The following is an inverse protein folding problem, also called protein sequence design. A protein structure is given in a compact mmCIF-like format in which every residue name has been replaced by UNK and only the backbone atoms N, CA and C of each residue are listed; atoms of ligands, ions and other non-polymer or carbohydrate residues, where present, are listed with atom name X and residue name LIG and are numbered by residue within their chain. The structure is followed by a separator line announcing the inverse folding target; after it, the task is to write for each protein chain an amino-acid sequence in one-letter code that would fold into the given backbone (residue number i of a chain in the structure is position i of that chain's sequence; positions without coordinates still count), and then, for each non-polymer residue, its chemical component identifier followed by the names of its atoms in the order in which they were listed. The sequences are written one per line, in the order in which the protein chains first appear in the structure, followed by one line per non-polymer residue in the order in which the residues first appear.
data_IF_762339047547
#
_entry.id   IF_762339047547
#
_cell.length_a   1.000
_cell.length_b   1.000
_cell.length_c   1.000
_cell.angle_alpha   90.00
_cell.angle_beta   90.00
_cell.angle_gamma   90.00
#
_symmetry.space_group_name_H-M   'P 1'
#
loop_
_entity.id
_entity.type
_entity.pdbx_description
1 polymer ?
#
# COMPACT_ATOMS: atom_id res chain seq x y z
N UNK A 1 -9.43 -8.86 15.76
CA UNK A 1 -8.38 -9.93 15.60
C UNK A 1 -7.19 -8.77 15.47
N UNK A 2 -5.68 -9.27 16.05
CA UNK A 2 -4.42 -8.44 16.24
C UNK A 2 -4.38 -8.54 15.00
N UNK A 3 -3.11 -7.33 14.67
CA UNK A 3 -2.88 -7.10 12.91
C UNK A 3 -1.85 -8.85 12.24
N UNK A 4 -1.15 -9.33 13.88
CA UNK A 4 -0.27 -10.46 13.89
C UNK A 4 -1.05 -11.43 13.37
N UNK A 5 -2.29 -12.05 13.00
CA UNK A 5 -3.38 -12.88 12.41
C UNK A 5 -3.09 -12.65 10.91
N UNK A 6 -3.00 -11.48 10.41
CA UNK A 6 -3.12 -10.97 9.29
C UNK A 6 -1.91 -12.03 7.89
N UNK A 7 -2.32 -12.64 6.85
CA UNK A 7 -1.48 -13.20 6.28
C UNK A 7 -0.36 -12.35 5.92
N UNK A 8 1.37 -12.55 6.14
CA UNK A 8 2.22 -12.34 5.06
C UNK A 8 1.99 -12.20 3.81
N UNK A 9 2.08 -10.53 3.71
CA UNK A 9 1.97 -10.70 1.60
C UNK A 9 3.10 -10.08 1.05
N UNK A 10 4.19 -9.49 1.84
CA UNK A 10 5.66 -9.88 1.76
C UNK A 10 7.04 -9.85 2.47
N UNK A 11 8.00 -10.14 2.46
CA UNK A 11 8.83 -10.41 2.82
C UNK A 11 10.28 -9.79 1.97
N UNK A 12 11.12 -9.21 2.81
CA UNK A 12 12.38 -8.27 2.58
C UNK A 12 12.75 -7.67 3.26
N UNK A 13 13.28 -6.90 2.98
CA UNK A 13 14.75 -6.26 3.86
C UNK A 13 14.92 -4.20 3.29
N UNK A 14 15.71 -3.83 3.81
CA UNK A 14 15.63 -1.98 3.42
C UNK A 14 17.23 -2.20 2.68
N UNK A 15 17.16 -1.99 1.55
CA UNK A 15 18.61 -2.31 0.74
C UNK A 15 19.21 -0.74 1.19
N UNK A 16 20.80 -0.90 0.86
CA UNK A 16 21.07 0.57 1.37
C UNK A 16 20.68 1.63 0.15
N UNK A 17 20.46 1.35 -0.86
CA UNK A 17 20.54 2.37 -2.33
C UNK A 17 18.45 2.92 -1.74
N UNK A 18 17.66 2.11 -0.88
CA UNK A 18 16.66 2.36 -0.37
C UNK A 18 16.18 3.43 0.50
N UNK A 19 17.73 4.26 1.41
CA UNK A 19 18.11 5.12 2.44
C UNK A 19 18.39 6.16 1.93
N UNK A 20 18.09 7.31 3.08
CA UNK A 20 19.24 8.74 2.46
C UNK A 20 20.39 8.37 3.25
N UNK A 21 21.18 9.58 2.93
CA UNK A 21 22.91 9.55 3.67
C UNK A 21 22.53 9.50 5.14
N UNK A 22 21.85 9.36 6.17
CA UNK A 22 21.34 9.29 7.42
C UNK A 22 21.34 7.65 7.15
N UNK A 23 20.78 6.60 6.63
CA UNK A 23 20.88 5.56 6.46
C UNK A 23 19.14 5.10 6.91
N UNK A 24 17.95 6.41 6.89
CA UNK A 24 16.89 6.08 7.01
C UNK A 24 16.14 5.76 5.82
N UNK A 25 15.01 4.69 5.78
CA UNK A 25 14.43 4.40 4.54
C UNK A 25 13.84 5.33 3.99
N UNK A 26 13.73 5.80 2.87
CA UNK A 26 13.33 7.39 1.66
C UNK A 26 11.71 6.73 1.41
N UNK A 27 10.63 7.78 2.01
CA UNK A 27 9.22 7.68 1.82
C UNK A 27 8.60 6.99 0.33
N UNK A 28 9.68 6.92 -0.60
CA UNK A 28 9.33 6.28 -2.03
C UNK A 28 9.68 4.97 -1.77
N UNK A 29 10.31 4.38 -1.11
CA UNK A 29 10.45 2.84 -1.54
C UNK A 29 9.46 1.90 -0.23
N UNK A 30 9.21 2.96 0.83
CA UNK A 30 7.96 2.49 1.90
C UNK A 30 7.05 2.40 1.05
N UNK A 31 6.33 3.39 -0.01
CA UNK A 31 5.48 3.02 -0.96
C UNK A 31 5.81 2.15 -2.16
N UNK A 32 6.57 1.80 -1.77
CA UNK A 32 7.15 0.84 -3.50
C UNK A 32 7.03 -0.28 -2.76
N UNK A 33 7.19 -1.11 -1.57
CA UNK A 33 7.52 -1.88 -0.59
C UNK A 33 6.12 -2.35 -0.34
N UNK A 34 5.35 -1.08 -0.10
CA UNK A 34 3.52 -1.59 0.39
C UNK A 34 2.59 -1.68 -0.98
N UNK A 35 3.04 -1.19 -2.33
CA UNK A 35 2.73 -1.64 -3.38
C UNK A 35 3.05 -3.41 -3.81
N UNK A 36 4.67 -3.70 -3.76
CA UNK A 36 4.59 -5.27 -3.69
C UNK A 36 3.96 -6.23 -2.41
N UNK A 37 3.59 -5.77 -0.99
CA UNK A 37 2.47 -6.08 -0.53
C UNK A 37 1.13 -6.03 -0.69
N UNK A 38 0.56 -5.07 -1.67
CA UNK A 38 -0.62 -4.91 -1.72
C UNK A 38 -1.16 -6.30 -3.03
N UNK A 39 0.17 -6.16 -4.10
CA UNK A 39 0.25 -7.50 -5.12
C UNK A 39 0.52 -8.93 -4.57
N UNK A 40 0.81 -8.96 -2.96
CA UNK A 40 0.89 -10.08 -2.78
C UNK A 40 -0.30 -10.47 -2.04
N UNK A 41 -1.02 -8.92 -1.65
CA UNK A 41 -2.06 -9.45 -0.87
C UNK A 41 -3.41 -9.92 -1.92
N UNK A 42 -3.34 -9.36 -3.34
CA UNK A 42 -3.86 -9.43 -3.83
C UNK A 42 -4.30 -11.14 -5.04
N UNK A 43 -2.71 -11.66 -4.27
CA UNK A 43 -2.41 -13.52 -5.01
C UNK A 43 -2.72 -14.03 -3.67
N UNK A 44 -2.53 -13.98 -2.63
CA UNK A 44 -3.30 -14.58 -1.96
C UNK A 44 -4.66 -14.63 -1.64
N UNK A 45 -5.62 -13.48 -2.24
CA UNK A 45 -6.97 -13.60 -2.17
C UNK A 45 -6.88 -14.73 -3.55
N UNK A 46 -6.51 -15.31 -4.62
CA UNK A 46 -6.52 -15.68 -5.44
C UNK A 46 -6.46 -15.10 -6.73
N UNK A 47 -6.15 -13.92 -6.70
CA UNK A 47 -6.28 -13.14 -8.30
C UNK A 47 -5.10 -13.96 -8.82
N UNK A 48 -5.56 -14.26 -10.45
CA UNK A 48 -4.27 -14.45 -11.01
C UNK A 48 -3.31 -13.45 -11.70
N UNK A 49 -2.51 -13.51 -12.55
CA UNK A 49 -2.03 -12.55 -13.15
C UNK A 49 -2.39 -11.72 -13.84
N UNK A 50 -3.32 -11.66 -14.67
CA UNK A 50 -4.46 -11.02 -15.69
C UNK A 50 -5.71 -10.07 -14.90
N UNK A 51 -6.22 -10.70 -13.90
CA UNK A 51 -6.93 -10.42 -12.89
C UNK A 51 -6.01 -8.75 -12.24
N UNK A 52 -4.65 -9.54 -11.38
CA UNK A 52 -4.33 -8.67 -10.98
C UNK A 52 -3.87 -7.24 -11.62
N UNK A 53 -3.30 -7.60 -12.92
CA UNK A 53 -3.23 -6.28 -14.07
C UNK A 53 -4.55 -5.37 -14.01
N UNK A 54 -5.25 -5.68 -13.77
CA UNK A 54 -6.68 -5.02 -14.48
C UNK A 54 -7.01 -3.79 -12.53
N UNK A 55 -6.65 -4.22 -11.58
CA UNK A 55 -6.42 -3.48 -10.46
C UNK A 55 -5.67 -2.16 -10.61
N UNK A 56 -6.28 -1.40 -10.69
CA UNK A 56 -5.51 0.11 -9.96
C UNK A 56 -6.16 0.51 -8.40
N UNK A 57 -4.63 0.94 -7.87
CA UNK A 57 -4.90 1.49 -6.88
C UNK A 57 -5.38 2.54 -7.23
N UNK A 58 -6.54 3.53 -6.62
CA UNK A 58 -6.97 4.44 -6.40
C UNK A 58 -6.14 5.46 -5.67
N UNK A 59 -5.84 5.34 -4.84
CA UNK A 59 -5.83 5.88 -3.34
C UNK A 59 -4.76 5.02 -2.72
N UNK A 60 -3.66 5.88 -1.98
CA UNK A 60 -2.63 5.56 -0.87
C UNK A 60 -3.16 6.54 0.32
N UNK A 61 -3.22 5.94 1.92
CA UNK A 61 -3.08 6.98 2.93
C UNK A 61 -1.95 5.88 3.55
N UNK A 62 -0.80 6.92 3.84
CA UNK A 62 -0.17 5.99 4.53
C UNK A 62 0.52 6.87 6.05
N UNK A 63 0.46 6.00 7.09
CA UNK A 63 0.82 6.53 8.23
C UNK A 63 2.46 6.09 9.02
N UNK A 64 3.08 7.02 9.17
CA UNK A 64 4.71 6.48 9.17
C UNK A 64 4.69 6.37 11.50
N UNK A 65 4.95 5.68 11.30
CA UNK A 65 5.09 5.85 13.14
C UNK A 65 6.59 5.14 13.74
N UNK A 66 7.32 4.50 13.00
CA UNK A 66 8.85 4.11 13.07
C UNK A 66 9.67 4.63 12.17
N UNK A 67 10.70 4.85 12.04
CA UNK A 67 11.91 4.99 11.13
C UNK A 67 11.88 3.27 11.10
N UNK A 68 12.92 3.08 9.77
CA UNK A 68 13.22 1.93 8.92
C UNK A 68 14.66 2.56 8.53
N UNK A 69 15.59 1.39 9.16
CA UNK A 69 16.98 1.50 8.64
C UNK A 69 17.47 0.61 7.80
N UNK A 70 18.96 0.92 7.46
CA UNK A 70 19.43 -0.01 6.28
C UNK A 70 19.92 -1.20 6.91
N UNK A 71 19.81 -2.28 6.36
CA UNK A 71 19.35 -3.74 6.37
C UNK A 71 18.37 -4.23 7.67
N UNK A 72 17.50 -3.38 7.82
CA UNK A 72 16.18 -3.66 8.66
C UNK A 72 15.63 -4.92 8.12
N UNK A 73 15.15 -6.07 8.46
CA UNK A 73 13.81 -6.83 7.63
C UNK A 73 12.81 -6.27 7.74
N UNK A 74 12.14 -6.34 6.27
CA UNK A 74 10.64 -5.78 6.03
C UNK A 74 9.85 -6.90 5.85
N UNK A 75 8.74 -7.37 6.97
CA UNK A 75 7.35 -8.08 6.98
C UNK A 75 6.29 -6.86 6.39
N UNK A 76 5.37 -7.80 5.74
CA UNK A 76 4.35 -7.05 5.25
C UNK A 76 3.26 -7.44 5.65
N UNK A 77 1.92 -7.31 6.45
CA UNK A 77 0.88 -8.00 6.62
C UNK A 77 -0.18 -7.45 6.58
N UNK A 78 -1.05 -7.93 5.28
CA UNK A 78 -2.05 -7.40 4.61
C UNK A 78 -3.35 -7.99 5.18
N UNK A 79 -4.31 -7.21 4.93
CA UNK A 79 -5.60 -7.59 4.80
C UNK A 79 -6.75 -6.61 4.59
N UNK A 80 -7.62 -7.60 3.32
CA UNK A 80 -9.02 -6.74 3.03
C UNK A 80 -9.81 -5.43 4.21
N UNK A 81 -10.02 -4.73 4.12
CA UNK A 81 -11.37 -4.18 5.18
C UNK A 81 -12.92 -3.97 4.69
N UNK A 82 -12.89 -3.52 3.29
CA UNK A 82 -13.59 -3.26 2.81
C UNK A 82 -14.10 -4.10 1.15
N UNK A 83 -15.31 -3.95 0.80
CA UNK A 83 -15.11 -4.44 -0.55
C UNK A 83 -16.59 -4.13 -0.94
N UNK A 84 -17.07 -2.94 -1.66
CA UNK A 84 -17.82 -2.85 -2.58
C UNK A 84 -17.81 -2.67 -4.09
N UNK A 85 -18.74 -2.60 -4.62
CA UNK A 85 -18.96 -2.76 -6.68
C UNK A 85 -17.76 -2.37 -7.03
N UNK A 86 -17.24 -3.67 -7.01
CA UNK A 86 -15.62 -3.81 -7.66
C UNK A 86 -14.75 -2.44 -6.99
N UNK A 87 -14.56 -1.96 -5.87
CA UNK A 87 -13.76 -1.42 -5.35
C UNK A 87 -13.32 -2.04 -3.94
N UNK A 88 -11.79 -2.08 -3.47
CA UNK A 88 -11.58 -2.99 -2.48
C UNK A 88 -10.82 -1.74 -1.76
N UNK A 89 -10.44 -1.84 0.16
CA UNK A 89 -9.96 -1.06 0.77
C UNK A 89 -9.66 -2.16 1.36
N UNK A 90 -7.93 -2.02 1.55
CA UNK A 90 -7.05 -3.11 2.25
C UNK A 90 -6.43 -2.41 3.46
N UNK A 91 -5.65 -2.94 4.20
CA UNK A 91 -4.68 -2.36 5.25
C UNK A 91 -3.79 -2.96 5.25
N UNK A 92 -2.45 -2.59 4.88
CA UNK A 92 -0.54 -2.76 4.51
C UNK A 92 -0.23 -2.49 6.17
N UNK A 93 0.33 -3.40 7.59
CA UNK A 93 1.14 -3.14 8.11
C UNK A 93 2.50 -3.69 8.01
N UNK A 94 3.02 -2.77 7.75
CA UNK A 94 4.76 -2.74 7.67
C UNK A 94 5.52 -3.02 8.82
N UNK A 95 5.92 -3.89 8.87
CA UNK A 95 6.87 -4.28 10.63
C UNK A 95 8.07 -4.52 9.93
N UNK A 96 8.88 -4.41 11.08
CA UNK A 96 10.69 -4.27 11.15
C UNK A 96 11.00 -6.00 11.91
N UNK A 97 12.47 -6.21 12.05
CA UNK A 97 12.63 -7.46 12.00
C UNK A 97 12.64 -7.83 13.63
N UNK A 98 12.14 -6.84 14.58
CA UNK A 98 11.53 -6.84 15.94
C UNK A 98 9.92 -7.28 16.15
N UNK A 99 9.23 -7.15 15.09
CA UNK A 99 7.91 -7.07 14.94
C UNK A 99 6.99 -5.94 14.99
N UNK A 100 7.66 -5.31 15.02
CA UNK A 100 6.87 -3.46 15.67
C UNK A 100 6.42 -3.12 14.13
N UNK A 101 5.49 -2.21 14.03
CA UNK A 101 4.37 -1.52 13.16
C UNK A 101 5.55 -0.09 12.80
N UNK A 102 5.92 -0.10 11.96
CA UNK A 102 6.93 0.72 11.24
C UNK A 102 5.95 2.01 10.73
N UNK A 103 4.95 1.31 9.49
CA UNK A 103 4.20 2.20 8.77
C UNK A 103 2.58 1.36 9.06
N UNK A 104 1.83 2.12 8.30
CA UNK A 104 0.35 1.40 8.10
C UNK A 104 0.00 2.03 6.64
N UNK A 105 -0.50 1.68 5.96
CA UNK A 105 -1.35 1.74 4.21
C UNK A 105 -2.06 1.49 4.38
N UNK A 106 -3.10 2.40 3.86
CA UNK A 106 -4.83 1.94 3.55
C UNK A 106 -4.24 2.05 2.51
N UNK A 107 -5.01 0.89 1.26
CA UNK A 107 -5.15 1.24 0.01
C UNK A 107 -6.06 0.82 -0.72
N UNK A 108 -6.69 1.35 -1.47
CA UNK A 108 -7.87 1.59 -2.03
C UNK A 108 -8.20 1.14 -3.66
N UNK A 109 -8.12 0.37 -4.21
CA UNK A 109 -8.14 -0.24 -5.71
C UNK A 109 -9.68 -0.11 -6.36
N UNK A 110 -9.90 -0.10 -7.27
CA UNK A 110 -10.65 -0.86 -8.47
C UNK A 110 -10.39 -1.50 -9.43
N UNK A 111 -11.36 -2.46 -9.81
CA UNK A 111 -11.12 -3.47 -10.64
C UNK A 111 -10.95 -4.79 -9.94
N UNK A 112 -11.61 -5.03 -8.82
CA UNK A 112 -11.19 -6.17 -7.97
C UNK A 112 -12.49 -7.10 -8.51
N UNK A 113 -12.57 -8.47 -9.04
CA UNK A 113 -14.03 -8.90 -9.35
C UNK A 113 -14.58 -9.74 -7.92
N UNK A 114 -15.98 -9.22 -8.21
CA UNK A 114 -17.00 -10.18 -7.38
C UNK A 114 -16.37 -11.30 -7.00
N UNK A 115 -16.32 -12.38 -7.70
CA UNK A 115 -15.65 -13.49 -7.90
C UNK A 115 -15.46 -14.02 -6.28
N UNK A 116 -14.26 -13.24 -6.16
CA UNK A 116 -13.42 -13.37 -5.01
C UNK A 116 -13.78 -13.13 -3.79
N UNK A 117 -15.62 -12.56 -3.45
CA UNK A 117 -16.31 -12.31 -2.20
C UNK A 117 -15.94 -13.12 -1.39
N UNK A 118 -15.97 -14.61 -1.70
CA UNK A 118 -15.74 -15.62 -0.75
C UNK A 118 -14.75 -15.69 0.33
N UNK A 119 -13.76 -14.88 -0.32
CA UNK A 119 -12.19 -15.46 -0.21
C UNK A 119 -12.08 -13.91 0.77
N UNK A 120 -12.77 -12.92 0.09
CA UNK A 120 -12.85 -11.95 1.14
C UNK A 120 -13.12 -11.80 2.39
N UNK A 121 -14.25 -12.64 2.56
CA UNK A 121 -15.21 -12.71 4.22
C UNK A 121 -14.55 -13.27 4.88
N UNK A 122 -13.68 -14.38 5.49
CA UNK A 122 -12.75 -15.42 5.46
C UNK A 122 -11.54 -13.88 6.27
N UNK A 123 -11.24 -13.30 5.66
CA UNK A 123 -10.23 -11.82 5.92
C UNK A 123 -11.04 -10.52 6.82
N UNK A 124 -12.61 -10.92 6.99
CA UNK A 124 -13.35 -9.57 7.42
C UNK A 124 -12.72 -9.29 8.85
N UNK A 125 -12.75 -8.19 8.37
CA UNK A 125 -11.93 -6.78 8.83
C UNK A 125 -11.76 -7.26 10.61
N UNK A 126 -10.67 -7.01 10.92
CA UNK A 126 -10.30 -6.53 12.78
C UNK A 126 -11.41 -5.05 13.15
N UNK A 127 -11.80 -5.21 14.35
CA UNK A 127 -12.72 -4.24 14.98
C UNK A 127 -11.81 -3.48 15.34
N UNK A 128 -12.29 -1.85 14.68
CA UNK A 128 -11.29 -0.90 14.74
C UNK A 128 -10.83 0.05 13.27
N UNK A 129 -10.69 -0.51 12.97
CA UNK A 129 -9.50 0.18 10.97
C UNK A 129 -10.81 0.21 10.11
N UNK A 130 -11.69 0.97 10.59
CA UNK A 130 -12.26 2.27 9.63
C UNK A 130 -12.02 2.74 8.94
N UNK A 131 -12.11 2.75 7.54
CA UNK A 131 -10.98 3.78 6.39
C UNK A 131 -11.34 5.33 7.05
N UNK A 132 -10.71 6.32 7.53
CA UNK A 132 -11.25 6.98 8.31
C UNK A 132 -12.13 8.28 7.50
N UNK A 133 -12.99 8.37 7.65
CA UNK A 133 -14.39 9.17 6.89
C UNK A 133 -13.34 10.39 6.57
N UNK A 134 -12.51 10.73 6.64
CA UNK A 134 -11.29 12.12 6.84
C UNK A 134 -12.01 12.55 5.24
N UNK A 135 -12.74 13.44 4.91
CA UNK A 135 -13.38 13.76 3.49
C UNK A 135 -11.55 13.74 2.71
N UNK A 136 -11.89 13.77 1.51
CA UNK A 136 -10.96 14.22 0.55
C UNK A 136 -10.48 15.44 0.45
N UNK A 137 -9.78 15.74 1.22
CA UNK A 137 -8.94 17.41 1.11
C UNK A 137 -8.60 16.96 -0.24
N UNK A 138 -9.30 18.27 -0.85
CA UNK A 138 -8.60 19.16 -2.23
C UNK A 138 -7.59 19.57 -1.70
N UNK A 139 -6.33 19.17 -2.76
CA UNK A 139 -4.96 19.67 -2.25
C UNK A 139 -4.94 20.83 -3.03
N UNK A 140 -5.44 22.10 -3.41
CA UNK A 140 -5.22 23.15 -4.20
C UNK A 140 -4.45 24.26 -3.29
N UNK A 141 -4.30 25.41 -3.90
CA UNK A 141 -4.05 26.53 -3.27
C UNK A 141 -4.56 27.52 -2.06
N UNK A 142 -5.86 27.23 -2.31
CA UNK A 142 -6.81 27.60 -1.06
C UNK A 142 -6.76 26.84 0.30
N UNK A 143 -6.18 25.59 0.17
CA UNK A 143 -6.19 24.72 1.65
C UNK A 143 -4.57 24.75 1.68
N UNK A 144 -3.67 26.13 1.34
CA UNK A 144 -2.47 26.00 1.23
C UNK A 144 -1.38 25.26 0.78
N UNK A 145 -1.57 24.66 0.04
CA UNK A 145 -0.70 23.69 -0.71
C UNK A 145 -0.08 24.32 -1.82
N UNK A 146 1.34 24.38 -2.01
CA UNK A 146 1.99 25.07 -2.93
C UNK A 146 2.60 24.18 -4.04
N UNK A 147 2.53 24.25 -5.24
CA UNK A 147 3.51 23.23 -5.95
C UNK A 147 5.26 23.68 -5.79
N UNK A 148 5.71 22.23 -5.50
CA UNK A 148 6.85 22.46 -4.55
C UNK A 148 7.97 21.75 -6.33
N UNK A 149 7.16 21.10 -6.75
CA UNK A 149 7.91 20.11 -7.94
C UNK A 149 6.68 20.30 -9.12
N UNK A 150 7.40 21.17 -10.09
CA UNK A 150 6.91 20.69 -11.31
C UNK A 150 7.60 19.35 -12.56
N UNK A 151 7.73 18.21 -12.49
CA UNK A 151 8.26 17.50 -13.40
C UNK A 151 7.57 16.65 -14.77
N UNK A 152 8.55 15.98 -15.69
CA UNK A 152 7.51 15.95 -16.52
C UNK A 152 8.16 14.05 -16.37
N UNK A 153 6.15 13.59 -16.42
CA UNK A 153 6.17 12.04 -16.13
C UNK A 153 6.94 11.06 -17.24
N UNK A 154 8.18 10.30 -16.89
CA UNK A 154 8.33 9.92 -18.45
C UNK A 154 7.74 8.54 -18.49
N UNK A 155 7.69 7.66 -19.91
CA UNK A 155 6.58 6.59 -19.88
C UNK A 155 7.21 5.62 -19.36
N UNK A 156 8.56 5.30 -18.86
CA UNK A 156 9.08 4.12 -18.10
C UNK A 156 8.43 4.54 -16.78
N UNK A 157 7.93 5.68 -15.99
CA UNK A 157 7.17 6.10 -14.76
C UNK A 157 5.86 5.25 -14.77
N UNK A 158 5.03 5.64 -15.68
CA UNK A 158 3.85 5.38 -16.27
C UNK A 158 3.44 3.68 -15.82
N UNK A 159 2.38 3.03 -15.66
CA UNK A 159 1.57 2.09 -16.44
C UNK A 159 1.45 1.68 -17.50
N UNK A 160 0.88 0.79 -17.90
CA UNK A 160 0.04 0.69 -19.10
C UNK A 160 -0.76 1.44 -19.68
N UNK A 161 -1.51 2.02 -18.85
CA UNK A 161 -2.56 2.95 -18.78
C UNK A 161 -2.24 3.89 -19.17
N UNK A 162 -0.95 4.86 -18.65
CA UNK A 162 -0.57 5.89 -18.68
C UNK A 162 -0.21 6.78 -17.12
N UNK A 163 -1.26 5.85 -16.39
CA UNK A 163 -0.75 6.34 -14.84
C UNK A 163 0.35 6.21 -14.20
N UNK A 164 0.68 7.25 -13.14
CA UNK A 164 2.16 6.75 -12.57
C UNK A 164 2.13 5.64 -11.74
N UNK A 165 3.37 5.21 -12.05
CA UNK A 165 3.57 3.54 -11.22
C UNK A 165 4.35 4.29 -10.10
N UNK A 166 3.79 3.32 -9.17
CA UNK A 166 4.61 3.98 -7.87
C UNK A 166 6.10 3.39 -7.76
N UNK A 167 6.46 2.63 -8.76
CA UNK A 167 7.71 1.61 -9.20
C UNK A 167 8.40 2.53 -10.11
N UNK A 168 8.46 3.79 -10.72
CA UNK A 168 9.25 4.99 -11.34
C UNK A 168 10.02 5.33 -10.55
#
# INVERSE_FOLDING_TARGET
MSASSWPIVYRGYVNPWDCDEMGHMNVQFHLAKASEGFEGLLAALGLDAGARMRVKVARHRIRYLKEMHVSDLVRIHGAPVAFHDGRMSAVLDVRNGHDETCVTVEATADGVALSMAPALVEFASPDGLKPGDEGEGTLDAASGFCETIRNIVRADQCDRDGGLSPRG
#
